data_IF_393040955548
#
_entry.id   IF_393040955548
#
_cell.length_a   1.000
_cell.length_b   1.000
_cell.length_c   1.000
_cell.angle_alpha   90.00
_cell.angle_beta   90.00
_cell.angle_gamma   90.00
#
_symmetry.space_group_name_H-M   'P 1'
#
loop_
_entity.id
_entity.type
_entity.pdbx_description
1 polymer ?
#
# COMPACT_ATOMS: atom_id res chain seq x y z
N UNK A 1 -3.63 16.75 14.97
CA UNK A 1 -3.03 16.13 14.34
C UNK A 1 -2.15 16.77 13.29
N UNK A 2 -0.67 16.65 13.73
CA UNK A 2 0.22 17.57 12.71
C UNK A 2 0.75 16.44 11.17
N UNK A 3 0.47 16.71 10.40
CA UNK A 3 0.87 16.54 9.47
C UNK A 3 1.91 16.67 8.46
N UNK A 4 3.18 16.10 9.00
CA UNK A 4 4.49 17.25 8.14
C UNK A 4 4.85 16.02 6.84
N UNK A 5 4.59 16.79 5.50
CA UNK A 5 5.29 15.88 4.44
C UNK A 5 6.86 15.71 4.21
N UNK A 6 7.43 14.78 4.39
CA UNK A 6 8.47 14.76 4.04
C UNK A 6 8.50 15.03 2.50
N UNK A 7 10.08 15.56 2.56
CA UNK A 7 10.35 15.29 0.94
C UNK A 7 12.09 14.53 0.73
N UNK A 8 11.72 13.68 0.23
CA UNK A 8 13.45 13.10 0.22
C UNK A 8 14.17 13.86 -0.45
N UNK A 9 15.35 14.19 0.93
CA UNK A 9 16.49 14.66 0.29
C UNK A 9 17.54 14.79 1.70
N UNK A 10 18.40 15.80 1.56
CA UNK A 10 18.95 15.79 3.17
C UNK A 10 18.15 16.14 4.07
N UNK A 11 18.04 15.28 5.06
CA UNK A 11 16.86 15.43 6.43
C UNK A 11 17.47 16.29 7.26
N UNK A 12 16.90 17.46 7.63
CA UNK A 12 17.20 18.67 8.36
C UNK A 12 17.40 17.72 9.77
N UNK A 13 17.72 18.11 10.78
CA UNK A 13 18.25 17.45 12.09
C UNK A 13 16.58 17.90 12.94
N UNK A 14 15.62 18.70 12.97
CA UNK A 14 14.37 18.96 13.15
C UNK A 14 13.44 17.33 12.57
N UNK A 15 13.68 17.09 11.49
CA UNK A 15 12.79 16.35 10.56
C UNK A 15 13.46 14.75 11.24
N UNK A 16 14.40 14.45 11.45
CA UNK A 16 14.84 13.06 12.68
C UNK A 16 14.20 13.23 13.99
N UNK A 17 14.16 14.92 14.36
CA UNK A 17 13.60 14.73 15.90
C UNK A 17 12.14 14.37 15.88
N UNK A 18 11.34 15.15 14.77
CA UNK A 18 9.91 14.65 14.63
C UNK A 18 9.43 13.70 14.35
N UNK A 19 10.40 13.08 13.93
CA UNK A 19 10.27 11.05 13.42
C UNK A 19 10.87 10.24 14.68
N UNK A 20 11.68 10.23 15.77
CA UNK A 20 12.04 10.12 16.93
C UNK A 20 11.00 10.27 18.29
N UNK A 21 10.14 11.40 18.11
CA UNK A 21 8.89 11.87 18.67
C UNK A 21 7.61 11.10 18.73
N UNK A 22 7.57 10.98 17.14
CA UNK A 22 6.41 10.18 16.75
C UNK A 22 6.08 9.34 17.41
N UNK A 23 4.33 8.64 17.50
CA UNK A 23 3.52 7.71 18.27
C UNK A 23 3.39 6.39 17.26
N UNK A 24 2.97 7.41 15.72
CA UNK A 24 2.62 6.22 15.04
C UNK A 24 3.84 6.70 13.70
N UNK A 25 3.63 6.05 12.97
CA UNK A 25 4.74 6.59 11.87
C UNK A 25 3.64 5.60 10.51
N UNK A 26 3.21 6.37 9.65
CA UNK A 26 2.72 5.75 8.33
C UNK A 26 3.68 6.08 7.11
N UNK A 27 3.56 5.04 6.46
CA UNK A 27 4.69 5.19 5.47
C UNK A 27 3.97 4.85 3.99
N UNK A 28 3.78 5.88 2.65
CA UNK A 28 3.35 5.26 1.76
C UNK A 28 4.33 5.85 0.47
N UNK A 29 5.56 5.79 0.98
CA UNK A 29 6.97 5.87 -0.20
C UNK A 29 6.57 4.75 -1.21
N UNK A 30 6.72 4.86 -2.32
CA UNK A 30 6.77 3.40 -3.06
C UNK A 30 8.38 3.67 -2.95
N UNK A 31 9.10 2.05 -3.48
CA UNK A 31 10.59 1.97 -3.85
C UNK A 31 10.85 2.40 -4.88
N UNK A 32 11.88 3.62 -4.78
CA UNK A 32 12.89 4.11 -6.00
C UNK A 32 12.85 2.95 -7.40
N UNK A 33 11.87 3.55 -8.30
CA UNK A 33 12.14 3.25 -9.51
C UNK A 33 13.61 2.58 -9.87
N UNK A 34 14.31 3.19 -10.01
CA UNK A 34 16.16 3.36 -9.96
C UNK A 34 16.19 2.16 -9.47
N UNK A 35 16.25 1.94 -8.09
CA UNK A 35 17.17 1.30 -7.48
C UNK A 35 16.39 0.10 -6.99
N UNK A 36 15.06 -0.19 -6.70
CA UNK A 36 14.25 -0.40 -6.52
C UNK A 36 14.43 -1.10 -5.02
N UNK A 37 15.01 -0.15 -4.50
CA UNK A 37 15.18 -0.12 -2.68
C UNK A 37 14.14 0.95 -2.22
N UNK A 38 13.69 0.69 -0.99
CA UNK A 38 12.94 1.58 -0.37
C UNK A 38 13.29 2.78 0.29
N UNK A 39 13.04 4.03 0.17
CA UNK A 39 13.73 5.09 0.21
C UNK A 39 13.75 5.67 1.65
N UNK A 40 12.86 5.74 1.88
CA UNK A 40 12.28 5.19 3.64
C UNK A 40 12.73 5.00 4.72
N UNK A 41 13.21 2.94 4.35
CA UNK A 41 14.60 2.33 5.26
C UNK A 41 16.29 3.09 4.64
N UNK A 42 16.39 3.30 3.52
CA UNK A 42 17.68 3.90 3.46
C UNK A 42 18.15 4.74 3.81
N UNK A 43 17.22 6.27 4.00
CA UNK A 43 17.15 7.58 4.56
C UNK A 43 17.24 7.31 6.32
N UNK A 44 16.58 6.73 6.43
CA UNK A 44 16.05 6.53 8.22
C UNK A 44 15.48 5.66 8.99
N UNK A 45 16.45 4.38 8.82
CA UNK A 45 16.51 3.23 9.48
C UNK A 45 16.57 3.47 10.79
N UNK A 46 17.75 4.49 11.31
CA UNK A 46 18.49 5.00 12.43
C UNK A 46 17.13 5.53 13.34
N UNK A 47 16.38 6.48 12.57
CA UNK A 47 15.57 7.04 13.46
C UNK A 47 14.41 6.44 13.50
N UNK A 48 14.06 5.30 12.90
CA UNK A 48 12.84 4.68 13.45
C UNK A 48 13.02 3.70 14.32
N UNK A 49 14.37 3.23 14.58
CA UNK A 49 14.73 2.35 15.45
C UNK A 49 15.11 3.21 16.78
N UNK A 50 15.35 4.63 16.91
CA UNK A 50 15.45 5.18 18.19
C UNK A 50 13.81 5.77 18.27
N UNK A 51 12.97 6.08 17.60
CA UNK A 51 11.68 6.49 17.61
C UNK A 51 10.81 5.07 18.49
N UNK A 52 11.42 3.89 17.90
CA UNK A 52 10.94 2.94 19.14
C UNK A 52 11.83 2.14 20.38
N UNK A 53 12.93 2.26 20.59
CA UNK A 53 13.55 2.04 20.94
C UNK A 53 13.92 3.27 22.29
N UNK A 54 14.05 4.57 22.49
CA UNK A 54 14.15 5.76 22.96
C UNK A 54 12.89 6.54 23.47
N UNK A 55 12.28 6.79 21.46
CA UNK A 55 11.00 7.14 21.55
C UNK A 55 9.46 6.78 22.27
N UNK A 56 8.42 6.96 21.59
CA UNK A 56 7.04 6.34 22.25
C UNK A 56 6.42 5.74 20.83
N UNK A 57 7.04 5.50 19.90
CA UNK A 57 6.22 4.84 18.94
C UNK A 57 6.02 3.77 18.76
N UNK A 58 4.39 3.47 18.71
CA UNK A 58 4.11 2.17 19.27
C UNK A 58 3.57 1.76 17.89
N UNK A 59 3.48 1.86 16.92
CA UNK A 59 2.82 1.74 15.23
C UNK A 59 3.83 2.30 14.32
N UNK A 60 4.07 1.26 13.11
CA UNK A 60 4.30 1.56 12.03
C UNK A 60 3.82 1.02 11.03
N UNK A 61 3.09 1.57 9.84
CA UNK A 61 2.11 1.16 8.62
C UNK A 61 2.99 1.18 7.61
N UNK A 62 3.28 -0.10 7.15
CA UNK A 62 3.90 0.35 5.71
C UNK A 62 2.60 -0.01 4.40
N UNK A 63 2.30 0.86 3.48
CA UNK A 63 0.97 0.47 2.65
C UNK A 63 2.23 -0.14 1.51
N UNK A 64 1.48 -1.29 1.36
CA UNK A 64 1.99 -2.02 0.27
C UNK A 64 0.80 -2.39 -0.66
N UNK A 65 0.67 -3.66 -1.49
CA UNK A 65 -0.07 -3.56 -2.69
C UNK A 65 -0.28 -4.74 -2.88
N UNK A 66 -1.58 -5.17 -2.92
CA UNK A 66 -1.74 -6.82 -3.88
C UNK A 66 -1.03 -7.14 -5.10
N UNK A 67 -0.58 -6.69 -5.51
CA UNK A 67 0.36 -6.46 -7.09
C UNK A 67 1.73 -7.26 -6.22
N UNK A 68 1.82 -7.77 -5.23
CA UNK A 68 2.91 -8.63 -4.69
C UNK A 68 2.32 -10.04 -4.81
N UNK A 69 1.87 -10.59 -5.18
CA UNK A 69 1.07 -11.72 -5.21
C UNK A 69 1.45 -12.53 -6.96
N UNK A 70 1.37 -11.37 -7.85
CA UNK A 70 1.28 -11.35 -9.32
C UNK A 70 0.32 -12.24 -9.70
N UNK A 71 -0.05 -12.93 -10.76
CA UNK A 71 -1.08 -13.47 -11.50
C UNK A 71 -1.45 -14.94 -10.35
N UNK A 72 -2.68 -15.12 -10.28
CA UNK A 72 -3.20 -15.95 -9.45
C UNK A 72 -4.08 -17.07 -10.35
N UNK A 73 -3.80 -16.23 -11.58
CA UNK A 73 -5.16 -17.15 -12.55
C UNK A 73 -6.25 -17.35 -12.00
N UNK A 74 -7.33 -16.24 -11.22
CA UNK A 74 -8.74 -15.87 -10.87
C UNK A 74 -8.42 -16.51 -9.43
N UNK A 75 -7.26 -17.48 -9.28
CA UNK A 75 -7.82 -17.97 -7.96
C UNK A 75 -7.27 -16.70 -6.67
N UNK A 76 -8.30 -17.13 -5.47
CA UNK A 76 -8.37 -16.35 -3.96
C UNK A 76 -6.57 -16.80 -3.77
N UNK A 77 -6.34 -15.35 -2.73
CA UNK A 77 -5.28 -15.13 -2.46
C UNK A 77 -5.59 -14.71 -0.86
N UNK A 78 -4.77 -14.66 0.18
CA UNK A 78 -4.48 -14.75 1.52
C UNK A 78 -3.12 -14.36 1.85
N UNK A 79 -2.84 -13.97 2.79
CA UNK A 79 -1.65 -13.27 3.77
C UNK A 79 -0.66 -14.26 3.06
N UNK A 80 -0.81 -16.02 3.59
CA UNK A 80 -0.43 -16.89 3.27
C UNK A 80 0.01 -17.43 2.39
N UNK A 81 -0.34 -16.67 1.08
CA UNK A 81 -0.11 -16.91 -0.27
C UNK A 81 0.95 -16.50 -0.34
N UNK A 82 2.13 -17.28 -1.34
CA UNK A 82 3.05 -16.68 -2.16
C UNK A 82 3.15 -15.37 -2.49
N UNK A 83 3.72 -14.59 -1.73
CA UNK A 83 4.56 -13.06 -2.82
C UNK A 83 5.25 -13.88 -4.17
N UNK A 84 4.72 -13.78 -5.12
CA UNK A 84 4.94 -14.22 -6.59
C UNK A 84 4.78 -13.05 -7.76
N UNK A 85 5.33 -11.99 -7.72
CA UNK A 85 5.33 -10.72 -8.40
C UNK A 85 5.84 -11.01 -10.30
N UNK A 86 5.12 -10.10 -10.70
CA UNK A 86 5.67 -10.83 -12.12
C UNK A 86 5.83 -9.40 -13.13
N UNK A 87 6.60 -8.40 -12.26
CA UNK A 87 6.72 -7.21 -13.06
C UNK A 87 7.70 -6.47 -11.72
N UNK A 88 8.78 -5.78 -12.35
CA UNK A 88 10.27 -5.13 -11.33
C UNK A 88 9.27 -4.42 -10.77
N UNK A 89 8.26 -3.83 -10.40
CA UNK A 89 7.98 -2.73 -9.57
C UNK A 89 7.17 -3.15 -8.80
N UNK A 90 6.85 -4.07 -9.01
CA UNK A 90 5.84 -5.28 -7.79
C UNK A 90 7.01 -6.19 -7.15
N UNK A 91 7.87 -6.82 -7.84
CA UNK A 91 9.04 -7.38 -7.29
C UNK A 91 9.85 -6.40 -5.96
N UNK A 92 10.05 -5.22 -6.37
CA UNK A 92 10.98 -3.91 -5.66
C UNK A 92 10.05 -3.76 -4.52
N UNK A 93 8.56 -3.69 -4.71
CA UNK A 93 7.65 -4.22 -3.30
C UNK A 93 7.62 -4.81 -2.25
N UNK A 94 7.72 -6.24 -3.12
CA UNK A 94 7.84 -7.58 -2.27
C UNK A 94 9.19 -7.14 -1.43
N UNK A 95 10.05 -6.78 -2.03
CA UNK A 95 11.52 -6.94 -1.19
C UNK A 95 11.55 -5.82 -0.23
N UNK A 96 10.79 -4.38 -0.69
CA UNK A 96 10.45 -3.61 0.10
C UNK A 96 9.31 -4.53 1.72
N UNK A 97 8.59 -5.29 1.10
CA UNK A 97 7.63 -5.84 2.64
C UNK A 97 8.90 -6.20 3.43
N UNK A 98 9.78 -7.60 2.90
CA UNK A 98 10.74 -8.14 3.68
C UNK A 98 11.55 -7.51 4.12
N UNK A 99 12.16 -5.98 3.70
CA UNK A 99 12.71 -5.21 4.81
C UNK A 99 12.07 -4.53 5.83
N UNK A 100 10.89 -4.28 5.68
CA UNK A 100 9.74 -3.92 6.81
C UNK A 100 10.12 -4.91 7.69
N UNK A 101 9.53 -6.05 7.66
CA UNK A 101 9.36 -7.20 8.07
C UNK A 101 10.60 -7.09 9.09
N UNK A 102 11.65 -7.49 8.48
CA UNK A 102 13.04 -7.78 8.47
C UNK A 102 13.10 -7.19 10.25
N UNK A 103 12.84 -5.23 10.58
CA UNK A 103 13.22 -4.74 11.15
C UNK A 103 12.13 -5.41 12.21
N UNK A 104 11.22 -6.19 12.18
CA UNK A 104 10.08 -6.21 13.25
C UNK A 104 10.74 -7.47 13.56
N UNK A 105 11.42 -8.40 12.99
CA UNK A 105 11.73 -9.79 13.06
C UNK A 105 13.09 -9.79 14.27
N UNK A 106 14.24 -8.65 13.69
CA UNK A 106 15.38 -8.51 14.33
C UNK A 106 15.63 -7.60 15.55
N UNK A 107 14.54 -6.63 15.54
CA UNK A 107 14.66 -5.42 16.20
C UNK A 107 13.35 -5.12 17.14
N UNK A 108 12.47 -6.35 17.01
CA UNK A 108 11.33 -5.92 17.52
C UNK A 108 10.30 -4.54 17.35
N UNK A 109 10.83 -4.09 16.22
CA UNK A 109 9.63 -2.50 15.75
C UNK A 109 8.27 -2.91 15.55
N UNK A 110 7.31 -2.31 15.77
CA UNK A 110 6.04 -2.58 16.31
C UNK A 110 5.30 -2.38 14.19
N UNK A 111 5.95 -2.86 13.23
CA UNK A 111 5.60 -3.03 11.67
C UNK A 111 4.41 -3.39 11.58
N UNK A 112 3.68 -3.17 11.14
CA UNK A 112 2.30 -3.88 10.18
C UNK A 112 2.80 -3.47 8.28
N UNK A 113 2.28 -4.76 7.93
CA UNK A 113 2.25 -4.52 6.27
C UNK A 113 0.80 -4.40 5.72
N UNK A 114 0.28 -3.32 4.90
CA UNK A 114 -1.23 -3.35 4.23
C UNK A 114 -1.10 -3.30 2.69
N UNK A 115 -0.95 -4.69 2.36
CA UNK A 115 -1.07 -4.87 1.02
C UNK A 115 -2.90 -4.15 0.24
N UNK A 116 -2.74 -3.03 -0.01
CA UNK A 116 -3.95 -2.64 -0.69
C UNK A 116 -4.06 -2.94 -1.90
N UNK A 117 -5.42 -3.37 -2.26
CA UNK A 117 -6.18 -3.73 -3.28
C UNK A 117 -6.15 -2.25 -4.73
N UNK A 118 -6.69 -2.58 -5.50
CA UNK A 118 -7.32 -1.00 -6.34
C UNK A 118 -8.01 -0.13 -5.66
N UNK A 119 -6.88 1.11 -5.58
CA UNK A 119 -7.40 2.32 -4.78
C UNK A 119 -9.02 2.67 -5.58
N UNK A 120 -9.75 3.07 -4.95
CA UNK A 120 -10.79 4.44 -5.69
C UNK A 120 -11.15 4.84 -4.58
N UNK A 121 -12.06 6.22 -4.80
CA UNK A 121 -12.76 6.94 -4.19
C UNK A 121 -12.84 8.19 -5.11
N UNK A 122 -13.11 9.20 -3.95
CA UNK A 122 -13.84 10.47 -4.81
C UNK A 122 -12.26 11.18 -6.03
N UNK A 123 -12.57 11.52 -7.40
CA UNK A 123 -11.75 12.11 -8.34
C UNK A 123 -11.22 11.03 -8.74
N UNK A 124 -11.26 9.43 -8.03
CA UNK A 124 -10.06 8.61 -8.58
C UNK A 124 -11.44 7.01 -8.61
N UNK A 125 -11.49 6.95 -9.78
CA UNK A 125 -12.92 6.31 -9.92
C UNK A 125 -13.12 5.61 -11.76
N UNK A 126 -13.79 4.13 -12.42
CA UNK A 126 -14.13 4.34 -13.39
C UNK A 126 -14.91 5.14 -14.01
N UNK A 127 -15.48 6.60 -13.22
CA UNK A 127 -16.72 7.07 -13.60
C UNK A 127 -15.52 8.23 -14.33
N UNK A 128 -14.70 8.35 -13.21
CA UNK A 128 -13.62 9.69 -13.76
C UNK A 128 -12.84 9.02 -14.91
N UNK A 129 -12.38 7.90 -14.99
CA UNK A 129 -11.54 7.28 -16.32
C UNK A 129 -12.22 7.29 -17.43
N UNK A 130 -13.84 6.89 -17.72
CA UNK A 130 -14.72 7.01 -18.47
C UNK A 130 -14.82 8.43 -19.40
N UNK A 131 -15.36 9.28 -18.08
CA UNK A 131 -14.97 10.53 -18.11
C UNK A 131 -13.54 10.98 -19.26
N UNK A 132 -12.71 10.59 -18.44
CA UNK A 132 -11.36 11.29 -19.45
C UNK A 132 -10.96 10.49 -20.71
N UNK A 133 -11.64 9.55 -20.97
CA UNK A 133 -11.79 8.89 -21.99
C UNK A 133 -12.51 9.30 -23.31
N UNK A 134 -13.87 10.18 -22.86
CA UNK A 134 -14.23 10.49 -23.39
C UNK A 134 -15.52 8.74 -24.08
N UNK A 135 -15.39 8.27 -22.89
CA UNK A 135 -16.56 6.75 -22.74
C UNK A 135 -15.32 5.87 -23.64
N UNK A 136 -14.40 6.31 -23.75
CA UNK A 136 -13.53 4.96 -24.58
C UNK A 136 -13.10 3.84 -24.11
N UNK A 137 -13.87 2.68 -24.25
CA UNK A 137 -13.45 1.26 -23.68
C UNK A 137 -12.47 0.59 -24.43
N UNK A 138 -12.09 1.13 -25.49
CA UNK A 138 -10.99 0.47 -26.10
C UNK A 138 -10.26 -0.32 -25.88
N UNK A 139 -9.59 0.41 -24.55
CA UNK A 139 -8.66 -0.87 -23.81
C UNK A 139 -9.39 -2.22 -22.94
N UNK A 140 -9.91 -2.65 -22.86
CA UNK A 140 -11.01 -3.49 -21.93
C UNK A 140 -11.77 -4.50 -23.35
N UNK A 141 -11.71 -5.81 -22.82
CA UNK A 141 -11.78 -6.89 -23.83
C UNK A 141 -13.06 -7.35 -23.12
N UNK A 142 -14.08 -7.70 -23.54
CA UNK A 142 -14.98 -8.68 -22.51
C UNK A 142 -14.29 -10.32 -22.54
N UNK A 143 -13.31 -10.23 -23.21
CA UNK A 143 -13.01 -11.45 -22.97
C UNK A 143 -11.87 -11.53 -21.90
N UNK A 144 -11.52 -10.50 -21.15
CA UNK A 144 -10.64 -10.51 -19.77
C UNK A 144 -10.93 -10.87 -18.90
N UNK A 145 -10.44 -11.92 -18.58
CA UNK A 145 -10.41 -13.13 -17.20
C UNK A 145 -9.43 -12.70 -16.17
N UNK A 146 -9.44 -11.66 -15.98
CA UNK A 146 -8.34 -10.76 -14.90
C UNK A 146 -8.76 -10.20 -13.84
N UNK A 147 -9.46 -11.24 -13.04
CA UNK A 147 -9.79 -10.26 -11.70
C UNK A 147 -9.02 -9.59 -10.79
N UNK A 148 -9.68 -8.45 -10.69
CA UNK A 148 -8.54 -7.17 -9.83
C UNK A 148 -9.29 -7.14 -8.33
N UNK A 149 -9.18 -7.33 -7.07
CA UNK A 149 -10.00 -6.33 -5.78
C UNK A 149 -9.65 -4.86 -6.24
N UNK A 150 -10.68 -4.57 -5.12
CA UNK A 150 -10.54 -3.12 -5.10
C UNK A 150 -10.76 -2.74 -3.68
N UNK A 151 -10.50 -1.57 -3.51
CA UNK A 151 -10.73 -1.13 -1.95
C UNK A 151 -11.13 0.51 -2.08
N UNK A 152 -12.34 0.83 -1.42
CA UNK A 152 -12.34 2.24 -1.25
C UNK A 152 -11.22 3.24 -0.14
N UNK A 153 -11.17 4.21 -0.62
CA UNK A 153 -9.92 5.20 0.67
C UNK A 153 -10.64 5.21 1.82
N UNK A 154 -11.81 5.27 1.90
CA UNK A 154 -12.60 5.00 3.22
C UNK A 154 -12.29 3.78 4.48
N UNK A 155 -11.92 3.14 3.56
CA UNK A 155 -11.99 1.45 3.94
C UNK A 155 -10.62 1.01 4.16
N UNK A 156 -9.92 2.01 3.62
CA UNK A 156 -8.05 1.76 3.98
C UNK A 156 -8.10 2.61 5.26
N UNK A 157 -8.36 3.71 5.10
CA UNK A 157 -8.61 4.71 6.39
C UNK A 157 -9.24 4.04 7.97
N UNK A 158 -10.11 3.58 8.02
CA UNK A 158 -10.44 2.53 8.62
C UNK A 158 -10.11 0.99 9.40
N UNK A 159 -9.71 0.80 8.28
CA UNK A 159 -8.28 -0.43 8.10
C UNK A 159 -7.06 -0.07 9.39
N UNK A 160 -6.38 0.72 8.54
CA UNK A 160 -5.71 1.71 9.49
C UNK A 160 -5.64 2.35 11.15
N UNK A 161 -6.68 2.96 11.16
CA UNK A 161 -7.32 3.21 12.54
C UNK A 161 -7.58 1.97 13.27
N UNK A 162 -8.56 1.08 12.94
CA UNK A 162 -8.39 -0.36 14.04
C UNK A 162 -6.94 -0.94 13.90
N UNK A 163 -6.12 -1.12 12.65
CA UNK A 163 -4.72 -1.23 13.04
C UNK A 163 -3.96 -0.39 14.37
N UNK A 164 -4.57 0.56 14.31
CA UNK A 164 -3.73 1.79 15.38
C UNK A 164 -4.33 1.67 16.70
N UNK A 165 -5.59 0.94 17.03
CA UNK A 165 -6.57 0.82 18.35
C UNK A 165 -6.02 -0.25 18.68
N UNK A 166 -5.62 -1.26 17.35
CA UNK A 166 -5.57 -2.95 18.30
C UNK A 166 -4.66 -3.28 17.75
N UNK A 167 -3.47 -2.77 17.65
CA UNK A 167 -2.04 -3.04 16.99
C UNK A 167 -1.64 -4.77 17.09
N UNK A 168 -1.44 -4.72 16.18
CA UNK A 168 -0.71 -6.61 15.92
C UNK A 168 0.80 -6.97 15.08
N UNK A 169 1.68 -6.25 15.43
CA UNK A 169 3.13 -6.27 14.69
C UNK A 169 3.42 -7.56 14.38
N UNK A 170 4.54 -7.49 13.19
CA UNK A 170 4.64 -8.54 12.35
C UNK A 170 3.75 -8.93 11.37
N UNK A 171 2.20 -8.40 11.17
CA UNK A 171 1.74 -9.21 10.04
C UNK A 171 1.57 -8.28 8.65
N UNK A 172 1.37 -9.24 7.84
CA UNK A 172 0.97 -8.72 6.90
C UNK A 172 -0.70 -8.91 6.55
N UNK A 173 -1.34 -7.64 6.20
CA UNK A 173 -2.82 -7.38 5.84
C UNK A 173 -3.32 -7.48 4.40
N UNK A 174 -3.96 -7.93 4.17
CA UNK A 174 -4.85 -8.07 2.98
C UNK A 174 -5.87 -6.55 2.95
N UNK A 175 -6.43 -5.59 2.33
CA UNK A 175 -6.98 -4.48 2.23
C UNK A 175 -7.74 -4.78 0.74
N UNK A 176 -8.63 -5.12 0.89
CA UNK A 176 -9.85 -5.61 -0.57
C UNK A 176 -11.04 -5.19 0.11
N UNK A 177 -11.84 -5.06 -1.08
CA UNK A 177 -12.95 -5.55 -0.81
C UNK A 177 -13.33 -6.98 -1.18
N UNK A 178 -14.86 -7.88 -1.31
CA UNK A 178 -14.87 -9.47 -0.96
C UNK A 178 -15.50 -9.15 -2.88
N UNK A 179 -15.66 -8.22 -3.80
CA UNK A 179 -16.15 -8.40 -4.86
C UNK A 179 -15.08 -8.17 -5.79
N UNK A 180 -13.97 -8.89 -6.27
CA UNK A 180 -13.48 -9.03 -7.29
C UNK A 180 -13.95 -8.73 -8.63
N UNK A 181 -13.82 -8.19 -9.48
CA UNK A 181 -14.29 -7.73 -10.91
C UNK A 181 -13.21 -7.72 -11.90
N UNK A 182 -13.28 -8.04 -12.94
CA UNK A 182 -12.46 -7.55 -14.03
C UNK A 182 -12.47 -6.45 -14.47
N UNK A 183 -12.04 -5.52 -15.32
CA UNK A 183 -11.84 -4.58 -15.67
C UNK A 183 -13.08 -4.09 -16.30
N UNK A 184 -13.12 -5.03 -17.57
CA UNK A 184 -14.45 -5.31 -18.40
C UNK A 184 -15.48 -4.55 -17.59
N UNK A 185 -15.66 -5.49 -16.76
CA UNK A 185 -17.04 -5.63 -15.76
C UNK A 185 -17.53 -4.06 -15.17
N UNK A 186 -16.21 -3.85 -14.23
CA UNK A 186 -16.19 -2.24 -13.62
C UNK A 186 -16.23 -1.33 -15.20
N UNK A 187 -15.72 -1.24 -15.71
CA UNK A 187 -16.43 0.18 -16.72
C UNK A 187 -17.59 -0.16 -17.66
N UNK A 188 -17.98 -1.56 -17.75
CA UNK A 188 -19.66 -1.44 -18.54
C UNK A 188 -20.41 -0.93 -17.50
N UNK A 189 -20.08 -1.13 -15.67
CA UNK A 189 -21.18 -0.82 -15.11
C UNK A 189 -21.14 0.45 -14.80
N UNK A 190 -19.46 1.02 -14.55
CA UNK A 190 -19.39 2.24 -14.75
C UNK A 190 -20.13 3.09 -16.38
N UNK A 191 -20.30 2.71 -17.13
CA UNK A 191 -21.11 3.40 -18.47
C UNK A 191 -22.44 3.03 -18.45
N UNK A 192 -22.81 2.29 -17.94
CA UNK A 192 -24.48 2.20 -17.72
C UNK A 192 -25.09 3.34 -16.35
N UNK A 193 -23.60 3.31 -15.94
CA UNK A 193 -24.82 4.81 -14.56
C UNK A 193 -24.16 6.15 -15.48
N UNK A 194 -23.35 6.47 -16.21
CA UNK A 194 -23.07 7.42 -17.21
C UNK A 194 -24.53 7.98 -18.04
N UNK A 195 -25.25 6.79 -18.85
CA UNK A 195 -26.22 6.70 -19.38
C UNK A 195 -25.85 6.51 -20.69
#
# INVERSE_FOLDING_TARGET
MLFNEWILGNVADEEKEALVQATHILTSVPPASSTGKDPVLLAHAKALELACTEGNCRWIGYLSSTGVYGDAAGAWVTEDSPARPTTPKTAARRDAERAWQYLHERRALPVHVFRLAGIYGPTRSALDTLRKADGDMARCSPDDTTFISRVHVADILQALCASMGAPSPGRCLNVADDQPATRYEVLSFAARLLG
#
